data_IF_549953809384
#
_entry.id   IF_549953809384
#
_cell.length_a   1.000
_cell.length_b   1.000
_cell.length_c   1.000
_cell.angle_alpha   90.00
_cell.angle_beta   90.00
_cell.angle_gamma   90.00
#
_symmetry.space_group_name_H-M   'P 1'
#
loop_
_entity.id
_entity.type
_entity.pdbx_description
1 polymer ?
#
# COMPACT_ATOMS: atom_id res chain seq x y z
N UNK A 1 13.57 26.07 15.31
CA UNK A 1 13.83 24.63 15.25
C UNK A 1 13.85 23.68 14.80
N UNK A 2 14.98 23.23 14.05
CA UNK A 2 15.20 22.36 13.15
C UNK A 2 14.17 21.32 13.04
N UNK A 3 13.49 20.77 12.51
CA UNK A 3 12.98 19.21 12.22
C UNK A 3 14.15 18.52 11.70
N UNK A 4 14.34 17.80 12.66
CA UNK A 4 14.69 16.58 12.49
C UNK A 4 14.20 15.73 10.83
N UNK A 5 14.97 15.84 10.29
CA UNK A 5 14.25 15.19 8.56
C UNK A 5 14.31 13.44 9.32
N UNK A 6 13.08 13.30 9.88
CA UNK A 6 13.12 11.71 9.79
C UNK A 6 13.40 10.83 8.61
N UNK A 7 14.82 10.15 9.03
CA UNK A 7 15.00 8.90 7.75
C UNK A 7 13.84 8.10 7.63
N UNK A 8 14.03 7.99 6.26
CA UNK A 8 13.10 6.94 5.37
C UNK A 8 13.08 5.62 6.30
N UNK A 9 11.88 5.27 6.50
CA UNK A 9 11.80 3.70 6.88
C UNK A 9 11.85 2.79 6.24
N UNK A 10 13.24 2.34 5.32
CA UNK A 10 12.85 1.53 4.91
C UNK A 10 12.80 -0.10 5.44
N UNK A 11 11.78 -1.17 4.33
CA UNK A 11 11.71 -2.35 4.91
C UNK A 11 9.75 -2.60 4.22
N UNK A 12 10.27 -4.06 4.82
CA UNK A 12 8.61 -4.60 4.49
C UNK A 12 7.47 -4.07 5.75
N UNK A 13 6.28 -3.77 5.31
CA UNK A 13 5.29 -3.19 6.36
C UNK A 13 4.11 -4.05 5.68
N UNK A 14 3.45 -4.98 7.13
CA UNK A 14 2.37 -5.42 6.69
C UNK A 14 1.02 -5.67 7.40
N UNK A 15 -0.41 -5.86 6.75
CA UNK A 15 -1.72 -5.97 7.81
C UNK A 15 -1.74 -7.39 6.83
N UNK A 16 -1.36 -8.05 5.71
CA UNK A 16 -1.76 -8.88 5.68
C UNK A 16 -1.88 -10.39 6.47
N UNK A 17 -3.24 -10.66 5.99
CA UNK A 17 -3.40 -11.96 7.33
C UNK A 17 -4.23 -12.77 6.12
N UNK A 18 -4.46 -14.34 6.44
CA UNK A 18 -5.41 -15.52 5.51
C UNK A 18 -6.31 -15.49 6.62
N UNK A 19 -7.20 -15.74 6.20
CA UNK A 19 -8.77 -15.93 7.02
C UNK A 19 -9.17 -17.28 7.16
N UNK A 20 -8.53 -17.81 8.45
CA UNK A 20 -8.84 -19.34 8.40
C UNK A 20 -10.30 -19.90 8.10
N UNK A 21 -11.36 -19.44 8.01
CA UNK A 21 -12.79 -20.00 7.73
C UNK A 21 -12.92 -19.65 6.04
N UNK A 22 -12.12 -18.93 5.16
CA UNK A 22 -11.80 -18.81 3.56
C UNK A 22 -11.34 -19.89 3.17
N UNK A 23 -9.68 -18.98 4.08
CA UNK A 23 -8.67 -19.12 3.05
C UNK A 23 -8.20 -17.80 2.16
N UNK A 24 -9.22 -16.89 2.34
CA UNK A 24 -9.01 -15.72 1.88
C UNK A 24 -7.51 -14.52 2.40
N UNK A 25 -7.10 -13.86 1.29
CA UNK A 25 -5.89 -12.69 1.67
C UNK A 25 -6.63 -11.87 1.93
N UNK A 26 -6.59 -10.92 2.99
CA UNK A 26 -6.91 -9.53 3.17
C UNK A 26 -5.99 -8.57 3.76
N UNK A 27 -5.70 -7.42 2.80
CA UNK A 27 -5.14 -6.33 3.73
C UNK A 27 -4.03 -5.64 2.73
N UNK A 28 -3.14 -4.82 3.60
CA UNK A 28 -2.41 -4.17 3.03
C UNK A 28 -0.69 -4.73 3.09
N UNK A 29 -0.07 -4.53 2.03
CA UNK A 29 1.49 -4.74 2.39
C UNK A 29 2.48 -4.16 1.51
N UNK A 30 3.24 -3.08 1.83
CA UNK A 30 4.36 -2.28 1.08
C UNK A 30 5.55 -3.03 1.71
N UNK A 31 6.80 -2.39 0.38
CA UNK A 31 7.89 -2.34 0.53
C UNK A 31 8.67 -0.81 0.25
N UNK A 32 9.10 -0.70 1.56
CA UNK A 32 9.57 0.98 1.61
C UNK A 32 11.04 1.07 0.88
N UNK A 33 11.62 1.60 -0.13
CA UNK A 33 12.81 1.22 -0.62
C UNK A 33 13.38 2.60 -1.40
N UNK A 34 14.54 2.86 -1.57
CA UNK A 34 15.14 4.17 -2.49
C UNK A 34 15.40 3.60 -3.96
N UNK A 35 15.04 4.30 -4.70
CA UNK A 35 15.85 4.44 -6.20
C UNK A 35 16.22 4.95 -6.80
N UNK A 36 17.59 5.37 -7.45
CA UNK A 36 18.18 7.07 -7.67
C UNK A 36 17.65 8.14 -6.97
N UNK A 37 17.83 7.82 -5.38
CA UNK A 37 17.56 8.94 -4.20
C UNK A 37 15.64 9.21 -4.17
N UNK A 38 15.27 8.58 -5.30
CA UNK A 38 13.78 8.78 -5.17
C UNK A 38 13.08 7.99 -3.66
N UNK A 39 12.00 8.49 -3.10
CA UNK A 39 11.47 7.06 -2.30
C UNK A 39 10.51 6.92 -3.22
N UNK A 40 10.18 5.22 -2.91
CA UNK A 40 9.65 4.22 -3.67
C UNK A 40 8.88 3.49 -3.27
N UNK A 41 7.88 2.71 -2.68
CA UNK A 41 6.61 1.86 -2.31
C UNK A 41 6.92 0.30 -3.58
N UNK A 42 7.26 -0.51 -3.24
CA UNK A 42 6.05 -1.68 -4.33
C UNK A 42 5.27 -2.08 -3.31
N UNK A 43 3.93 -1.95 -3.44
CA UNK A 43 2.81 -1.99 -2.33
C UNK A 43 1.78 -3.40 -3.23
N UNK A 44 0.82 -3.97 -2.29
CA UNK A 44 -0.02 -4.64 -2.97
C UNK A 44 -0.99 -4.33 -1.42
N UNK A 45 -2.66 -4.11 -2.30
CA UNK A 45 -4.06 -4.75 -1.92
C UNK A 45 -4.55 -5.78 -2.13
N UNK A 46 -4.35 -6.55 -0.76
CA UNK A 46 -5.61 -8.17 -0.67
C UNK A 46 -6.77 -8.13 -0.85
N UNK A 47 -7.42 -8.58 -1.46
CA UNK A 47 -9.27 -8.38 -1.23
C UNK A 47 -9.69 -9.67 -1.47
N UNK A 48 -9.42 -11.10 -0.71
CA UNK A 48 -9.92 -11.98 -1.57
C UNK A 48 -8.58 -12.79 -1.67
N UNK A 49 -8.23 -11.73 -2.40
CA UNK A 49 -6.65 -12.47 -2.96
C UNK A 49 -5.64 -11.20 -3.19
N UNK A 50 -4.27 -11.00 -3.24
CA UNK A 50 -3.46 -10.58 -3.60
C UNK A 50 -3.39 -10.98 -4.60
N UNK A 51 -3.56 -9.55 -5.98
CA UNK A 51 -3.76 -9.99 -7.48
C UNK A 51 -2.83 -9.32 -8.39
N UNK A 52 -1.94 -7.74 -8.09
CA UNK A 52 -1.47 -6.93 -8.97
C UNK A 52 -0.60 -6.39 -7.22
N UNK A 53 0.77 -6.12 -7.54
CA UNK A 53 1.56 -5.22 -6.80
C UNK A 53 1.69 -4.35 -7.45
N UNK A 54 2.03 -2.71 -7.47
CA UNK A 54 2.18 -1.92 -7.95
C UNK A 54 3.95 -1.16 -7.20
N UNK A 55 4.87 -0.65 -8.17
CA UNK A 55 5.62 0.12 -8.31
C UNK A 55 5.45 1.72 -7.75
N UNK A 56 5.49 2.18 -6.81
CA UNK A 56 5.37 3.85 -7.26
C UNK A 56 5.86 4.98 -6.16
N UNK A 57 5.82 5.81 -6.66
CA UNK A 57 6.45 6.98 -6.05
C UNK A 57 6.23 7.42 -4.57
N UNK A 58 6.60 7.31 -3.03
CA UNK A 58 6.31 7.75 -2.30
C UNK A 58 6.87 9.55 -1.92
N UNK A 59 5.32 10.44 -1.55
CA UNK A 59 5.74 11.50 -1.29
C UNK A 59 6.20 11.82 0.04
N UNK A 60 6.43 12.96 0.61
CA UNK A 60 6.33 13.19 2.16
C UNK A 60 5.40 14.52 2.02
N UNK A 61 4.50 14.21 2.31
CA UNK A 61 3.40 15.68 2.55
C UNK A 61 2.88 15.47 3.89
N UNK A 62 3.30 17.12 4.60
CA UNK A 62 3.42 17.03 6.36
C UNK A 62 3.14 16.37 6.88
N UNK A 63 5.01 15.84 6.89
CA UNK A 63 5.30 14.48 7.82
C UNK A 63 4.55 13.41 7.76
N UNK A 64 3.83 13.14 6.54
CA UNK A 64 3.12 12.12 5.79
C UNK A 64 3.80 11.49 5.17
N UNK A 65 3.92 10.08 4.84
CA UNK A 65 4.29 9.28 3.27
C UNK A 65 2.67 8.69 2.53
N UNK A 66 2.91 9.39 1.82
CA UNK A 66 1.69 9.49 0.48
C UNK A 66 2.33 8.86 -0.77
N UNK A 67 1.72 7.79 -1.06
CA UNK A 67 1.34 7.13 -2.36
C UNK A 67 0.14 7.09 -2.99
N UNK A 68 0.28 7.01 -4.31
CA UNK A 68 -0.78 6.46 -5.26
C UNK A 68 -0.97 5.48 -6.52
N UNK A 69 -1.57 4.60 -6.06
CA UNK A 69 -1.98 3.83 -7.37
C UNK A 69 -3.05 3.39 -8.29
N UNK A 70 -3.05 2.56 -9.03
CA UNK A 70 -4.53 2.71 -10.03
C UNK A 70 -4.65 0.81 -10.08
N UNK A 71 -6.14 0.45 -9.56
CA UNK A 71 -6.12 -1.07 -9.27
C UNK A 71 -6.96 -1.27 -10.81
N UNK A 72 -6.82 -2.45 -11.37
CA UNK A 72 -8.19 -2.62 -12.80
C UNK A 72 -8.54 -3.72 -12.05
N UNK A 73 -9.97 -3.22 -11.50
CA UNK A 73 -11.28 -4.44 -11.31
C UNK A 73 -11.95 -5.02 -12.82
N UNK A 74 -11.56 -6.17 -13.61
CA UNK A 74 -12.21 -7.09 -14.38
C UNK A 74 -13.69 -7.03 -13.93
N UNK A 75 -14.76 -6.95 -14.65
CA UNK A 75 -16.23 -7.14 -13.79
C UNK A 75 -17.08 -7.46 -15.44
N UNK A 76 -18.10 -8.33 -14.73
CA UNK A 76 -18.99 -8.74 -15.98
C UNK A 76 -19.77 -7.49 -17.17
N UNK A 77 -19.14 -6.24 -16.35
CA UNK A 77 -19.47 -4.96 -17.17
C UNK A 77 -18.58 -4.67 -18.23
N UNK A 78 -17.09 -5.12 -17.81
CA UNK A 78 -15.66 -4.18 -18.42
C UNK A 78 -14.98 -4.06 -17.01
N UNK A 79 -13.93 -3.50 -17.95
CA UNK A 79 -12.90 -2.99 -16.65
C UNK A 79 -12.76 -1.45 -15.89
N UNK A 80 -12.97 -2.08 -14.80
CA UNK A 80 -13.28 -0.26 -13.69
C UNK A 80 -11.64 0.27 -13.59
N UNK A 81 -11.04 1.52 -14.03
CA UNK A 81 -9.81 1.84 -13.34
C UNK A 81 -9.77 2.35 -11.82
N UNK A 82 -9.96 1.50 -10.32
CA UNK A 82 -9.50 2.33 -9.46
C UNK A 82 -8.52 3.27 -8.72
N UNK A 83 -8.60 4.31 -8.66
CA UNK A 83 -7.48 5.05 -7.75
C UNK A 83 -7.42 4.59 -6.68
N UNK A 84 -6.41 4.40 -5.89
CA UNK A 84 -6.53 4.55 -4.20
C UNK A 84 -4.91 5.10 -4.08
N UNK A 85 -5.21 5.90 -2.82
CA UNK A 85 -4.80 6.56 -2.62
C UNK A 85 -4.03 5.82 -0.63
N UNK A 86 -2.83 6.02 -0.56
CA UNK A 86 -2.76 5.29 0.69
C UNK A 86 -1.84 6.39 1.47
N UNK A 87 -2.09 6.89 2.78
CA UNK A 87 -1.48 7.67 3.33
C UNK A 87 -0.88 6.45 4.66
N UNK A 88 0.32 6.65 5.05
CA UNK A 88 0.95 5.81 6.44
C UNK A 88 0.86 7.32 7.11
N UNK A 89 0.56 6.85 8.16
CA UNK A 89 1.11 7.38 9.86
C UNK A 89 1.66 6.86 10.55
N UNK A 90 3.05 7.28 10.58
CA UNK A 90 3.58 6.79 11.95
C UNK A 90 3.33 6.46 13.08
N UNK A 91 3.37 4.80 13.30
CA UNK A 91 3.31 4.55 14.76
C UNK A 91 4.23 3.78 15.67
N UNK A 92 5.55 4.57 15.96
CA UNK A 92 6.69 3.83 15.96
C UNK A 92 7.26 3.05 15.19
N UNK A 93 7.32 1.70 15.48
CA UNK A 93 8.38 1.22 14.35
C UNK A 93 7.24 0.28 13.30
N UNK A 94 6.01 1.05 13.07
CA UNK A 94 5.03 0.49 12.31
C UNK A 94 4.10 1.43 11.85
N UNK A 95 3.24 1.47 10.99
CA UNK A 95 2.29 2.59 10.22
C UNK A 95 1.11 1.78 10.87
N UNK A 96 0.32 2.92 10.76
CA UNK A 96 -1.18 2.76 10.35
C UNK A 96 -1.41 3.55 8.94
N UNK A 97 -1.67 2.80 7.85
CA UNK A 97 -2.58 3.25 6.88
C UNK A 97 -3.76 3.21 6.58
N UNK A 98 -4.23 4.81 6.15
CA UNK A 98 -5.39 5.07 5.78
C UNK A 98 -5.19 4.70 4.29
N UNK A 99 -6.58 4.62 3.38
CA UNK A 99 -6.57 4.14 1.79
C UNK A 99 -8.46 5.02 2.04
N UNK A 100 -8.28 5.86 0.43
CA UNK A 100 -8.98 6.68 0.33
C UNK A 100 -9.19 6.66 -1.37
N UNK A 101 -10.39 6.43 -2.00
CA UNK A 101 -10.51 6.05 -3.55
C UNK A 101 -11.02 7.65 -4.02
N UNK A 102 -10.48 8.76 -4.69
CA UNK A 102 -11.76 9.81 -4.86
C UNK A 102 -13.12 9.68 -5.79
N UNK A 103 -13.86 10.21 -5.16
CA UNK A 103 -15.07 10.32 -5.84
C UNK A 103 -15.58 9.06 -4.81
N UNK A 104 -14.93 8.08 -4.21
CA UNK A 104 -16.03 7.40 -3.31
C UNK A 104 -16.28 8.12 -2.21
N UNK A 105 -17.35 7.43 -1.17
CA UNK A 105 -17.09 8.10 0.40
C UNK A 105 -15.50 6.97 0.83
N UNK A 106 -14.84 7.94 1.71
CA UNK A 106 -13.71 7.29 2.42
C UNK A 106 -14.66 5.64 3.03
N UNK A 107 -14.10 4.74 2.53
CA UNK A 107 -14.90 3.25 2.88
C UNK A 107 -14.68 2.99 4.63
N UNK A 108 -15.58 2.94 4.93
CA UNK A 108 -16.10 3.31 6.35
C UNK A 108 -15.76 2.09 6.64
N UNK A 109 -15.90 0.92 5.95
CA UNK A 109 -16.28 -0.02 6.31
C UNK A 109 -14.80 -1.27 7.03
N UNK A 110 -13.39 -0.40 6.59
CA UNK A 110 -12.12 -1.20 7.26
C UNK A 110 -11.81 -0.13 8.00
N UNK A 111 -12.43 -0.52 9.35
CA UNK A 111 -12.52 0.73 10.96
C UNK A 111 -11.65 1.60 11.48
N UNK A 112 -10.05 0.68 11.43
CA UNK A 112 -8.97 1.19 12.00
C UNK A 112 -7.80 1.01 10.80
N UNK A 113 -7.74 2.10 10.09
CA UNK A 113 -5.85 2.27 9.41
C UNK A 113 -5.24 0.89 9.73
N UNK A 114 -5.10 0.38 8.39
CA UNK A 114 -4.36 -1.06 8.65
C UNK A 114 -3.00 -0.54 9.34
N UNK A 115 -3.29 -1.42 10.59
CA UNK A 115 -1.72 -1.90 11.32
C UNK A 115 -0.70 -2.38 11.11
N UNK A 116 0.38 -1.64 10.18
CA UNK A 116 1.08 -2.55 9.05
C UNK A 116 3.05 -2.58 10.01
N UNK A 117 3.05 -4.12 10.55
CA UNK A 117 3.87 -4.49 11.24
C UNK A 117 5.05 -4.82 10.75
N UNK A 118 5.94 -4.44 10.97
CA UNK A 118 7.71 -4.72 10.18
C UNK A 118 7.63 -6.35 9.83
N UNK A 119 8.16 -6.75 8.50
CA UNK A 119 8.24 -7.51 8.39
C UNK A 119 9.62 -8.20 7.52
N UNK A 120 10.24 -9.24 8.21
CA UNK A 120 11.73 -9.87 7.30
C UNK A 120 11.19 -10.35 5.88
N UNK A 121 10.22 -10.86 5.89
CA UNK A 121 10.26 -11.42 4.53
C UNK A 121 8.66 -11.29 3.68
N UNK A 122 8.80 -11.01 3.01
CA UNK A 122 7.44 -10.90 2.04
C UNK A 122 6.10 -11.59 2.21
N UNK A 123 4.86 -11.30 2.18
CA UNK A 123 3.66 -12.40 1.91
C UNK A 123 2.63 -12.02 1.25
N UNK A 124 2.37 -11.02 1.05
CA UNK A 124 1.38 -10.37 -0.22
C UNK A 124 1.38 -10.20 -1.60
N UNK A 125 3.39 -9.21 -1.09
CA UNK A 125 4.57 -8.91 -2.65
C UNK A 125 4.77 -10.27 -2.74
N UNK A 126 4.70 -11.53 -1.99
CA UNK A 126 5.06 -12.86 -2.45
C UNK A 126 4.71 -13.93 -3.43
N UNK A 127 3.13 -13.41 -3.18
CA UNK A 127 2.43 -14.26 -4.37
C UNK A 127 0.96 -13.02 -5.20
N UNK A 128 1.48 -11.96 -5.35
CA UNK A 128 1.05 -11.40 -6.01
C UNK A 128 1.80 -10.94 -7.53
N UNK A 129 0.95 -11.12 -8.72
CA UNK A 129 1.71 -10.54 -10.11
C UNK A 129 2.38 -9.45 -9.74
N UNK A 130 3.54 -9.31 -10.34
CA UNK A 130 4.01 -7.59 -10.80
C UNK A 130 3.46 -7.55 -11.86
N UNK A 131 2.79 -5.89 -11.55
CA UNK A 131 1.95 -5.11 -12.14
C UNK A 131 3.22 -4.30 -13.04
N UNK A 132 4.15 -5.08 -13.98
CA UNK A 132 4.82 -4.29 -14.86
C UNK A 132 4.39 -2.97 -16.14
N UNK A 133 4.59 -1.71 -16.15
CA UNK A 133 5.76 -1.05 -15.87
C UNK A 133 5.80 0.39 -15.31
N UNK A 134 6.74 0.96 -14.49
CA UNK A 134 6.68 2.28 -14.38
C UNK A 134 6.68 3.17 -15.77
N UNK A 135 5.66 3.17 -16.28
CA UNK A 135 5.10 4.23 -17.25
C UNK A 135 4.77 5.47 -17.46
N UNK A 136 6.07 6.15 -17.44
CA UNK A 136 5.95 7.61 -18.02
C UNK A 136 5.01 8.41 -17.97
N UNK A 137 5.88 9.68 -17.68
CA UNK A 137 5.45 11.14 -17.06
C UNK A 137 3.99 12.08 -17.45
#
# INVERSE_FOLDING_TARGET
MAAQATAFPEGIFSSVHESRETGDLGGLELRLFRSDERLMAEVVLCEGWCNVSHIVPVRLVDGRYRLRFVEHYEGSGGGDDLITEVELLPAGNAFRARLSSPGQAEASSWDDAFRLRPLKQPYGLAVAHHGGEPGTP
#
